data_IF_298195726182
#
_entry.id   IF_298195726182
#
_cell.length_a   1.000
_cell.length_b   1.000
_cell.length_c   1.000
_cell.angle_alpha   90.00
_cell.angle_beta   90.00
_cell.angle_gamma   90.00
#
_symmetry.space_group_name_H-M   'P 1'
#
loop_
_entity.id
_entity.type
_entity.pdbx_description
1 polymer ?
#
# COMPACT_ATOMS: atom_id res chain seq x y z
N UNK A 1 -23.60 -8.68 -5.91
CA UNK A 1 -22.53 -8.00 -4.93
C UNK A 1 -21.25 -8.39 -5.29
N UNK A 2 -20.70 -7.04 -5.44
CA UNK A 2 -18.81 -7.64 -6.00
C UNK A 2 -18.35 -7.29 -4.80
N UNK A 3 -17.62 -9.16 -4.68
CA UNK A 3 -16.30 -9.44 -3.96
C UNK A 3 -15.15 -8.68 -3.70
N UNK A 4 -15.32 -8.63 -1.98
CA UNK A 4 -13.84 -7.77 -2.12
C UNK A 4 -12.64 -8.64 -1.85
N UNK A 5 -12.30 -8.64 -3.25
CA UNK A 5 -10.82 -9.07 -3.41
C UNK A 5 -9.83 -8.81 -2.78
N UNK A 6 -9.15 -9.26 -2.02
CA UNK A 6 -7.80 -8.92 -0.67
C UNK A 6 -7.09 -10.00 -1.45
N UNK A 7 -5.83 -9.20 -1.93
CA UNK A 7 -4.90 -9.98 -2.18
C UNK A 7 -3.82 -9.50 -1.08
N UNK A 8 -3.57 -11.01 -0.81
CA UNK A 8 -2.93 -11.24 -0.10
C UNK A 8 -1.46 -11.52 -0.82
N UNK A 9 -0.34 -10.95 -0.27
CA UNK A 9 0.52 -10.94 -0.56
C UNK A 9 1.85 -11.70 -0.25
N UNK A 10 2.38 -12.62 -0.73
CA UNK A 10 3.38 -13.91 0.01
C UNK A 10 4.76 -12.72 0.03
N UNK A 11 5.73 -12.43 1.01
CA UNK A 11 7.16 -12.24 1.13
C UNK A 11 7.76 -12.74 0.29
N UNK A 12 9.19 -12.94 0.11
CA UNK A 12 10.04 -13.77 -0.82
C UNK A 12 10.03 -15.25 0.20
N UNK A 13 11.05 -15.78 -0.31
CA UNK A 13 11.11 -17.33 0.91
C UNK A 13 12.88 -17.46 0.59
N UNK A 14 13.13 -17.10 1.89
CA UNK A 14 14.48 -17.94 2.61
C UNK A 14 15.54 -15.96 3.30
N UNK A 15 16.03 -16.56 4.64
CA UNK A 15 16.44 -15.48 5.42
C UNK A 15 17.64 -14.73 4.64
N UNK A 16 18.42 -15.03 3.91
CA UNK A 16 19.52 -14.60 3.49
C UNK A 16 19.37 -13.70 2.27
N UNK A 17 18.10 -14.00 1.75
CA UNK A 17 17.70 -12.94 0.43
C UNK A 17 16.88 -11.96 1.03
N UNK A 18 15.97 -12.21 1.96
CA UNK A 18 14.90 -10.94 2.25
C UNK A 18 15.82 -10.02 2.64
N UNK A 19 17.14 -9.91 4.26
CA UNK A 19 17.51 -9.01 4.41
C UNK A 19 18.64 -7.99 2.85
N UNK A 20 18.64 -8.77 1.89
CA UNK A 20 19.23 -8.39 0.91
C UNK A 20 17.86 -7.43 -0.04
N UNK A 21 17.20 -7.85 -0.10
CA UNK A 21 15.74 -7.65 -0.78
C UNK A 21 15.10 -6.21 0.02
N UNK A 22 15.30 -6.59 1.20
CA UNK A 22 14.71 -5.23 2.04
C UNK A 22 15.85 -3.91 2.04
N UNK A 23 17.46 -4.54 2.29
CA UNK A 23 18.32 -3.42 1.74
C UNK A 23 17.79 -2.87 0.39
N UNK A 24 18.41 -3.44 -0.26
CA UNK A 24 17.44 -2.97 -1.73
C UNK A 24 16.27 -1.99 -2.04
N UNK A 25 15.39 -2.40 -1.41
CA UNK A 25 14.13 -1.53 -1.53
C UNK A 25 14.21 -0.61 -0.66
N UNK A 26 15.04 -0.40 0.70
CA UNK A 26 15.35 0.75 0.79
C UNK A 26 16.37 1.92 0.44
N UNK A 27 17.63 1.10 -0.38
CA UNK A 27 18.30 2.21 -1.26
C UNK A 27 17.35 2.65 -2.71
N UNK A 28 16.58 1.68 -3.07
CA UNK A 28 16.03 2.08 -4.21
C UNK A 28 14.73 3.06 -4.12
N UNK A 29 14.42 3.00 -2.74
CA UNK A 29 13.22 3.76 -2.37
C UNK A 29 13.56 5.35 -2.01
N UNK A 30 15.21 5.08 -1.49
CA UNK A 30 15.62 6.37 -0.82
C UNK A 30 15.42 8.01 -1.16
N UNK A 31 15.19 7.93 -2.68
CA UNK A 31 14.90 8.85 -3.37
C UNK A 31 14.01 9.11 -3.96
N UNK A 32 12.55 8.31 -3.60
CA UNK A 32 11.15 8.31 -3.65
C UNK A 32 10.61 10.04 -2.80
N UNK A 33 9.92 10.47 -3.77
CA UNK A 33 9.47 11.78 -3.58
C UNK A 33 8.22 12.03 -4.06
N UNK A 34 7.61 10.90 -4.48
CA UNK A 34 5.94 11.53 -5.12
C UNK A 34 5.25 11.26 -3.48
N UNK A 35 4.70 12.54 -3.53
CA UNK A 35 3.92 12.65 -1.84
C UNK A 35 2.35 11.29 -1.98
N UNK A 36 2.44 10.89 -0.91
CA UNK A 36 1.27 10.15 -0.23
C UNK A 36 0.33 10.94 -0.21
N UNK A 37 0.02 11.17 1.68
CA UNK A 37 -0.81 12.43 1.92
C UNK A 37 0.45 13.77 2.65
N UNK A 38 0.98 13.00 3.63
CA UNK A 38 1.40 14.28 4.59
C UNK A 38 3.33 13.14 4.35
N UNK A 39 3.81 12.10 3.65
CA UNK A 39 4.77 11.46 3.52
C UNK A 39 5.30 11.07 2.07
N UNK A 40 6.17 10.63 1.97
CA UNK A 40 6.82 10.04 1.00
C UNK A 40 6.98 8.78 0.67
N UNK A 41 7.17 8.01 1.93
CA UNK A 41 7.56 6.78 2.32
C UNK A 41 7.90 6.47 3.81
N UNK A 42 7.35 4.97 3.89
CA UNK A 42 7.01 4.95 5.34
C UNK A 42 8.00 3.44 5.49
N UNK A 43 8.90 3.12 6.50
CA UNK A 43 9.58 2.08 6.72
C UNK A 43 9.05 1.28 7.84
N UNK A 44 8.61 0.32 8.18
CA UNK A 44 7.79 -0.25 9.21
C UNK A 44 9.50 -0.78 10.00
N UNK A 45 9.23 -1.30 11.21
CA UNK A 45 10.47 -1.72 11.64
C UNK A 45 9.89 -2.60 13.01
N UNK A 46 10.88 -3.30 13.93
CA UNK A 46 10.52 -4.01 15.44
C UNK A 46 11.09 -2.98 16.35
N UNK A 47 10.56 -3.05 17.06
CA UNK A 47 11.36 -1.85 18.24
C UNK A 47 11.76 -2.79 19.27
N UNK A 48 12.88 -2.94 18.70
CA UNK A 48 14.00 -4.01 19.54
C UNK A 48 15.33 -3.13 19.61
N UNK A 49 16.46 -3.69 19.97
CA UNK A 49 17.33 -3.09 19.96
C UNK A 49 18.65 -3.54 18.77
N UNK A 50 17.99 -3.94 17.79
CA UNK A 50 18.17 -4.65 16.38
C UNK A 50 16.90 -4.63 15.66
N UNK A 51 16.53 -3.41 14.96
CA UNK A 51 15.35 -3.77 14.66
C UNK A 51 15.54 -4.26 13.15
N UNK A 52 14.49 -5.35 12.66
CA UNK A 52 14.22 -5.49 11.62
C UNK A 52 13.24 -5.10 10.72
N UNK A 53 13.64 -4.50 9.28
CA UNK A 53 12.49 -4.36 8.76
C UNK A 53 11.54 -5.17 8.22
N UNK A 54 10.42 -4.76 8.38
CA UNK A 54 9.43 -5.72 8.18
C UNK A 54 8.47 -5.15 6.54
N UNK A 55 8.41 -3.89 6.42
CA UNK A 55 8.23 -3.40 5.39
C UNK A 55 8.39 -1.87 4.89
N UNK A 56 8.59 -1.71 3.56
CA UNK A 56 8.49 -0.30 3.01
C UNK A 56 7.63 -0.40 1.93
N UNK A 57 7.19 1.18 2.47
CA UNK A 57 5.87 1.40 0.99
C UNK A 57 6.08 3.04 1.24
N UNK A 58 5.96 2.90 -0.73
CA UNK A 58 6.00 4.61 -0.66
C UNK A 58 4.23 4.46 -1.89
N UNK A 59 4.36 5.98 -2.42
CA UNK A 59 3.03 5.81 -3.24
C UNK A 59 2.54 4.30 -4.21
N UNK A 60 3.61 4.42 -4.95
CA UNK A 60 3.65 3.71 -5.85
C UNK A 60 3.59 2.18 -5.93
N UNK A 61 4.67 1.74 -4.48
CA UNK A 61 5.00 0.37 -4.58
C UNK A 61 5.28 -0.07 -3.18
N UNK A 62 5.65 -1.27 -2.46
CA UNK A 62 5.83 -1.57 -1.42
C UNK A 62 6.70 -3.01 -1.69
N UNK A 63 7.20 -2.98 -0.04
CA UNK A 63 7.93 -4.67 -0.09
C UNK A 63 8.03 -5.34 1.47
N UNK A 64 7.68 -6.13 1.75
CA UNK A 64 7.57 -6.73 2.45
C UNK A 64 8.33 -7.99 3.02
N UNK A 65 8.72 -7.79 4.00
CA UNK A 65 9.35 -9.30 4.42
C UNK A 65 8.82 -10.83 4.72
N UNK A 66 9.36 -11.59 5.06
CA UNK A 66 8.51 -12.86 4.83
C UNK A 66 7.79 -12.94 6.22
N UNK A 67 6.24 -13.88 6.12
CA UNK A 67 5.46 -13.70 7.20
C UNK A 67 5.05 -12.78 7.48
N UNK A 68 4.82 -11.47 6.53
CA UNK A 68 4.11 -10.92 6.86
C UNK A 68 2.81 -10.66 5.99
N UNK A 69 1.86 -9.65 5.90
CA UNK A 69 1.16 -9.77 4.57
C UNK A 69 0.48 -8.13 5.08
N UNK A 70 0.24 -7.31 3.39
CA UNK A 70 0.28 -6.11 3.58
C UNK A 70 -1.07 -5.88 2.28
N UNK A 71 -2.01 -5.92 3.10
CA UNK A 71 -3.47 -5.59 2.71
C UNK A 71 -3.82 -3.93 1.78
N UNK A 72 -4.11 -4.01 0.74
CA UNK A 72 -4.34 -2.35 0.36
C UNK A 72 -5.78 -2.37 0.24
N UNK A 73 -6.33 -0.94 0.26
CA UNK A 73 -7.42 -0.37 0.17
C UNK A 73 -7.45 0.01 -1.19
N UNK A 74 -8.11 -0.11 -2.37
CA UNK A 74 -8.15 1.02 -3.47
C UNK A 74 -8.85 1.97 -2.76
N UNK A 75 -8.81 3.24 -3.90
CA UNK A 75 -9.58 4.53 -3.43
C UNK A 75 -10.56 4.16 -4.60
N UNK A 76 -12.18 4.31 -4.05
CA UNK A 76 -13.53 4.23 -4.88
C UNK A 76 -13.93 5.50 -5.24
N UNK A 77 -14.09 5.77 -6.88
CA UNK A 77 -14.44 7.16 -7.15
C UNK A 77 -15.55 7.16 -6.25
N UNK A 78 -16.03 8.14 -5.54
CA UNK A 78 -17.27 8.82 -5.26
C UNK A 78 -18.21 7.92 -5.72
N UNK A 79 -19.27 7.55 -5.46
CA UNK A 79 -20.98 7.22 -6.51
C UNK A 79 -21.17 8.63 -6.49
N UNK A 80 -21.16 8.68 -7.77
CA UNK A 80 -22.12 10.21 -8.20
C UNK A 80 -23.55 9.06 -7.79
N UNK A 81 -24.47 9.90 -7.41
CA UNK A 81 -25.74 9.45 -6.90
C UNK A 81 -26.57 9.89 -8.79
N UNK A 82 -26.51 9.34 -9.67
CA UNK A 82 -26.99 9.26 -11.19
C UNK A 82 -28.39 9.42 -10.80
N UNK A 83 -29.92 10.31 -10.20
CA UNK A 83 -30.92 9.68 -10.23
C UNK A 83 -31.93 10.30 -9.88
N UNK A 84 -32.28 12.08 -9.84
CA UNK A 84 -33.27 12.89 -10.11
C UNK A 84 -33.13 13.57 -10.98
N UNK A 85 -33.18 13.45 -12.61
CA UNK A 85 -34.02 13.75 -13.52
C UNK A 85 -35.18 13.14 -13.59
N UNK A 86 -36.74 14.39 -13.75
CA UNK A 86 -36.92 15.29 -13.63
C UNK A 86 -38.34 15.43 -13.91
N UNK A 87 -38.99 16.51 -12.73
CA UNK A 87 -40.55 17.20 -13.87
C UNK A 87 -40.86 18.40 -14.02
N UNK A 88 -40.33 18.57 -15.08
CA UNK A 88 -40.70 20.15 -15.95
C UNK A 88 -42.56 20.21 -15.91
N UNK A 89 -42.64 21.44 -15.84
CA UNK A 89 -44.19 21.54 -16.65
C UNK A 89 -45.19 21.85 -15.48
N UNK A 90 -45.63 23.33 -15.06
CA UNK A 90 -46.96 23.65 -15.49
C UNK A 90 -46.90 25.45 -14.96
N UNK A 91 -47.00 25.98 -16.00
CA UNK A 91 -47.22 27.33 -15.67
C UNK A 91 -47.68 28.41 -14.76
#
# INVERSE_FOLDING_TARGET
MKNNEYVVLEGPSNGKDEKKIMSKAIKRTQKVNKPMKDVSRIIIQTDEENPKVIAVVTNDDFEVADGYAIRQKPVYPDKKVEGRKNETSRN
#
